data_IF_451274582823
#
_entry.id   IF_451274582823
#
_cell.length_a   1.000
_cell.length_b   1.000
_cell.length_c   1.000
_cell.angle_alpha   90.00
_cell.angle_beta   90.00
_cell.angle_gamma   90.00
#
_symmetry.space_group_name_H-M   'P 1'
#
loop_
_entity.id
_entity.type
_entity.pdbx_description
1 polymer ?
#
# COMPACT_ATOMS: atom_id res chain seq x y z
N UNK A 1 -10.28 0.48 -11.63
CA UNK A 1 -10.83 0.90 -10.26
C UNK A 1 -11.76 2.49 -10.47
N UNK A 2 -12.10 3.28 -11.87
CA UNK A 2 -12.07 3.99 -12.21
C UNK A 2 -14.00 3.66 -12.69
N UNK A 3 -13.99 2.34 -13.02
CA UNK A 3 -15.73 1.77 -12.91
C UNK A 3 -15.66 1.46 -11.68
N UNK A 4 -16.10 1.39 -10.50
CA UNK A 4 -16.50 2.03 -9.18
C UNK A 4 -16.13 3.42 -8.57
N UNK A 5 -16.35 4.25 -9.81
CA UNK A 5 -16.07 5.65 -9.44
C UNK A 5 -15.22 5.90 -7.70
N UNK A 6 -14.02 5.33 -7.87
CA UNK A 6 -12.88 5.82 -7.37
C UNK A 6 -11.42 6.02 -8.35
N UNK A 7 -11.13 7.15 -7.76
CA UNK A 7 -10.15 7.86 -8.44
C UNK A 7 -8.60 7.77 -7.67
N UNK A 8 -8.50 7.88 -6.37
CA UNK A 8 -7.02 7.44 -5.77
C UNK A 8 -7.44 6.43 -4.68
N UNK A 9 -6.26 5.93 -3.63
CA UNK A 9 -5.87 4.84 -2.83
C UNK A 9 -5.34 3.59 -3.30
N UNK A 10 -6.47 2.73 -2.95
CA UNK A 10 -6.04 1.30 -3.08
C UNK A 10 -7.35 0.67 -3.58
N UNK A 11 -7.41 -0.60 -3.99
CA UNK A 11 -8.41 -1.62 -4.31
C UNK A 11 -8.16 -2.59 -3.98
N UNK A 12 -8.71 -3.47 -2.89
CA UNK A 12 -8.76 -4.83 -2.88
C UNK A 12 -9.95 -5.78 -3.77
N UNK A 13 -8.95 -6.64 -4.14
CA UNK A 13 -9.67 -7.73 -5.13
C UNK A 13 -9.77 -8.93 -4.13
N UNK A 14 -10.49 -9.74 -4.15
CA UNK A 14 -10.61 -10.87 -3.26
C UNK A 14 -11.09 -12.24 -3.90
N UNK A 15 -11.10 -12.99 -3.51
CA UNK A 15 -11.50 -14.83 -4.70
C UNK A 15 -10.96 -15.68 -3.83
N UNK A 16 -12.25 -16.47 -3.73
CA UNK A 16 -12.13 -17.65 -3.04
C UNK A 16 -11.69 -18.95 -4.08
N UNK A 17 -10.82 -19.66 -3.71
CA UNK A 17 -10.15 -21.08 -5.12
C UNK A 17 -11.38 -22.30 -4.77
N UNK A 18 -11.26 -22.00 -5.80
CA UNK A 18 -12.42 -22.90 -5.88
C UNK A 18 -11.62 -24.55 -6.52
N UNK A 19 -10.75 -24.54 -7.00
CA UNK A 19 -9.78 -25.68 -7.31
C UNK A 19 -8.23 -25.49 -7.52
N UNK A 20 -7.75 -26.35 -6.52
CA UNK A 20 -5.89 -26.18 -6.15
C UNK A 20 -5.37 -25.83 -7.87
N UNK A 21 -4.54 -24.75 -7.92
CA UNK A 21 -3.88 -24.29 -8.73
C UNK A 21 -2.36 -23.87 -8.03
N UNK A 22 -1.58 -23.72 -9.24
CA UNK A 22 0.00 -23.68 -9.19
C UNK A 22 0.48 -22.82 -10.24
N UNK A 23 1.59 -22.05 -9.95
CA UNK A 23 2.19 -20.93 -10.89
C UNK A 23 2.26 -19.69 -10.50
N UNK A 24 3.24 -18.94 -11.62
CA UNK A 24 3.29 -17.80 -11.56
C UNK A 24 1.72 -16.60 -11.30
N UNK A 25 1.59 -15.54 -10.58
CA UNK A 25 0.78 -15.01 -10.59
C UNK A 25 0.87 -14.10 -11.90
N UNK A 26 -0.52 -13.79 -12.54
CA UNK A 26 -0.39 -11.89 -13.44
C UNK A 26 -1.91 -11.40 -13.23
N UNK A 27 -1.43 -10.23 -12.13
CA UNK A 27 -2.61 -9.78 -11.75
C UNK A 27 -3.23 -8.54 -12.73
N UNK A 28 -3.90 -9.63 -13.87
CA UNK A 28 -4.21 -8.47 -15.25
C UNK A 28 -2.73 -8.34 -15.89
N UNK A 29 -3.38 -7.57 -16.52
CA UNK A 29 -2.21 -7.29 -18.30
C UNK A 29 -1.26 -7.00 -17.47
N UNK A 30 -0.88 -5.99 -16.30
CA UNK A 30 0.39 -5.61 -16.32
C UNK A 30 -0.17 -5.00 -13.92
N UNK A 31 0.93 -5.00 -13.39
CA UNK A 31 0.43 -4.69 -11.85
C UNK A 31 0.36 -3.62 -11.55
N UNK A 32 -0.83 -2.56 -12.25
CA UNK A 32 -0.54 -0.91 -12.16
C UNK A 32 -1.40 -0.91 -11.21
N UNK A 33 -0.50 0.06 -10.04
CA UNK A 33 0.72 0.22 -10.17
C UNK A 33 2.14 -0.38 -9.26
N UNK A 34 1.35 -1.20 -8.42
CA UNK A 34 1.63 -2.18 -7.43
C UNK A 34 0.68 -2.94 -6.27
N UNK A 35 1.08 -3.97 -6.36
CA UNK A 35 0.40 -5.11 -5.97
C UNK A 35 0.69 -6.08 -4.93
N UNK A 36 0.22 -6.04 -3.73
CA UNK A 36 0.64 -6.88 -2.93
C UNK A 36 -0.34 -7.82 -2.87
N UNK A 37 0.55 -9.17 -3.00
CA UNK A 37 -0.50 -10.38 -2.64
C UNK A 37 -0.52 -10.97 -1.56
N UNK A 38 -1.79 -11.56 -1.20
CA UNK A 38 -2.02 -12.21 -0.12
C UNK A 38 -2.35 -13.55 -0.05
N UNK A 39 -2.34 -14.67 0.27
CA UNK A 39 -2.58 -16.12 0.61
C UNK A 39 -3.63 -16.06 1.85
N UNK A 40 -4.54 -16.14 2.29
CA UNK A 40 -5.25 -16.38 3.57
C UNK A 40 -4.79 -15.58 4.56
N UNK A 41 -4.08 -14.81 4.13
CA UNK A 41 -3.90 -13.06 5.15
C UNK A 41 -2.71 -13.12 5.30
N UNK A 42 -1.46 -14.13 4.69
CA UNK A 42 -0.44 -13.86 4.52
C UNK A 42 0.35 -13.48 3.20
N UNK A 43 1.14 -12.61 3.32
CA UNK A 43 1.73 -11.62 2.46
C UNK A 43 3.22 -12.95 1.50
N UNK A 44 2.25 -12.99 0.32
CA UNK A 44 3.10 -14.31 -0.72
C UNK A 44 3.81 -13.31 -1.11
N UNK A 45 3.76 -12.18 -1.71
CA UNK A 45 5.09 -10.87 -2.27
C UNK A 45 4.46 -10.34 -2.76
N UNK A 46 5.13 -9.02 -3.60
CA UNK A 46 5.04 -7.89 -3.95
C UNK A 46 5.11 -7.58 -5.54
N UNK A 47 4.27 -7.18 -6.06
CA UNK A 47 4.54 -6.89 -8.10
C UNK A 47 4.65 -5.29 -7.90
N UNK A 48 5.55 -5.04 -8.41
CA UNK A 48 5.54 -3.19 -8.52
C UNK A 48 5.87 -2.94 -10.22
N UNK A 49 5.20 -1.97 -11.11
CA UNK A 49 4.80 -2.05 -12.52
C UNK A 49 6.58 -1.39 -12.75
N UNK A 50 7.24 -0.34 -12.07
CA UNK A 50 8.30 0.19 -12.21
C UNK A 50 9.70 -0.50 -11.82
N UNK A 51 9.69 -1.79 -11.48
CA UNK A 51 10.70 -2.46 -11.79
C UNK A 51 10.75 -3.56 -13.26
N UNK A 52 9.55 -3.55 -13.90
CA UNK A 52 9.10 -4.53 -14.94
C UNK A 52 8.72 -5.65 -14.64
N UNK A 53 9.34 -6.43 -15.48
CA UNK A 53 9.08 -8.60 -15.41
C UNK A 53 10.16 -8.83 -14.20
N UNK A 54 10.94 -8.14 -13.37
CA UNK A 54 11.73 -8.55 -12.06
C UNK A 54 10.65 -9.25 -10.95
N UNK A 55 9.67 -9.31 -10.51
CA UNK A 55 8.90 -9.29 -9.91
C UNK A 55 7.19 -10.22 -9.77
N UNK A 56 8.07 -11.56 -10.43
CA UNK A 56 7.35 -12.79 -10.38
C UNK A 56 7.14 -12.86 -9.11
N UNK A 57 5.63 -12.91 -8.80
CA UNK A 57 5.02 -14.18 -7.67
C UNK A 57 4.51 -15.30 -8.08
N UNK A 58 5.09 -16.05 -7.86
CA UNK A 58 4.81 -17.71 -7.72
C UNK A 58 4.08 -18.59 -6.37
N UNK A 59 2.45 -18.57 -7.21
CA UNK A 59 1.67 -19.14 -5.82
C UNK A 59 1.20 -20.48 -5.78
N UNK A 60 1.14 -21.46 -4.87
CA UNK A 60 0.59 -22.93 -4.77
C UNK A 60 -0.82 -22.44 -4.21
N UNK A 61 -1.89 -22.33 -4.43
CA UNK A 61 -3.58 -22.35 -4.22
C UNK A 61 -4.12 -23.31 -3.55
N UNK A 62 -4.38 -24.02 -2.54
CA UNK A 62 -5.34 -24.74 -2.74
C UNK A 62 -6.41 -24.20 -2.52
N UNK A 63 -8.06 -25.55 -2.38
CA UNK A 63 -9.56 -25.42 -2.64
C UNK A 63 -9.18 -24.76 -1.09
N UNK A 64 -10.33 -23.81 -1.19
CA UNK A 64 -10.87 -22.67 0.14
C UNK A 64 -9.74 -21.94 0.47
N UNK A 65 -8.81 -21.72 -0.48
CA UNK A 65 -7.46 -20.24 0.34
C UNK A 65 -8.63 -18.93 -0.49
N UNK A 66 -8.09 -18.23 0.52
CA UNK A 66 -8.53 -16.88 0.23
C UNK A 66 -6.99 -16.17 -0.80
N UNK A 67 -7.74 -15.65 -1.84
CA UNK A 67 -6.70 -14.63 -2.64
C UNK A 67 -7.22 -13.34 -2.12
N UNK A 68 -6.27 -12.77 -2.12
CA UNK A 68 -6.43 -11.03 -1.70
C UNK A 68 -5.24 -10.07 -2.73
N UNK A 69 -5.65 -9.07 -3.49
CA UNK A 69 -4.50 -8.30 -4.30
C UNK A 69 -5.32 -6.75 -3.89
N UNK A 70 -4.42 -6.18 -3.34
CA UNK A 70 -3.83 -5.20 -2.96
C UNK A 70 -3.30 -4.26 -3.40
N UNK A 71 -4.17 -3.35 -4.79
CA UNK A 71 -3.65 -2.68 -5.64
C UNK A 71 -3.81 -1.25 -5.17
N UNK A 72 -2.37 -0.86 -5.42
CA UNK A 72 -1.98 0.87 -5.19
C UNK A 72 -1.61 1.54 -6.33
N UNK A 73 -2.59 2.55 -6.19
CA UNK A 73 -2.61 3.76 -7.17
C UNK A 73 -1.40 4.57 -7.04
N UNK A 74 -0.52 4.47 -7.29
CA UNK A 74 0.46 5.39 -7.24
C UNK A 74 0.64 6.77 -7.93
N UNK A 75 -0.44 6.76 -8.39
CA UNK A 75 -0.68 8.03 -9.52
C UNK A 75 -0.73 7.72 -11.04
N UNK A 76 -1.42 8.83 -11.38
CA UNK A 76 -1.46 8.61 -13.42
C UNK A 76 -0.47 9.51 -13.62
N UNK A 77 -0.16 8.95 -14.84
CA UNK A 77 0.87 9.50 -15.74
C UNK A 77 -0.11 11.08 -15.89
N UNK A 78 1.30 11.94 -15.55
CA UNK A 78 0.80 13.46 -16.15
C UNK A 78 1.37 13.88 -17.26
N UNK A 79 1.96 13.51 -18.19
CA UNK A 79 2.92 13.67 -19.19
C UNK A 79 3.01 12.58 -20.15
N UNK A 80 3.27 13.07 -21.74
CA UNK A 80 3.46 12.32 -22.53
C UNK A 80 2.32 11.74 -23.52
N UNK A 81 2.91 11.16 -24.44
CA UNK A 81 2.19 10.54 -26.03
C UNK A 81 3.10 9.23 -25.79
N UNK A 82 1.86 8.31 -26.40
CA UNK A 82 0.41 7.77 -26.20
C UNK A 82 0.09 7.33 -24.75
N UNK A 83 0.93 7.49 -23.68
CA UNK A 83 0.82 6.65 -22.25
C UNK A 83 -0.05 7.94 -21.77
N UNK A 84 -0.20 8.75 -21.86
CA UNK A 84 -1.32 9.68 -21.02
C UNK A 84 -3.04 9.52 -21.40
N UNK A 85 -3.17 8.69 -22.40
CA UNK A 85 -4.95 8.26 -22.94
C UNK A 85 -5.23 7.20 -21.80
N UNK A 86 -4.58 6.27 -21.73
CA UNK A 86 -5.22 5.23 -20.85
C UNK A 86 -4.19 4.95 -19.16
N UNK A 87 -4.89 5.90 -18.58
CA UNK A 87 -4.76 5.61 -17.12
C UNK A 87 -5.17 4.98 -16.02
N UNK A 88 -5.92 4.24 -16.93
CA UNK A 88 -6.63 3.15 -15.79
C UNK A 88 -6.01 2.74 -14.77
N UNK A 89 -6.26 2.45 -13.71
CA UNK A 89 -5.49 1.75 -12.40
C UNK A 89 -6.59 0.28 -11.74
N UNK A 90 -5.59 0.03 -10.66
CA UNK A 90 -6.58 -1.44 -10.70
C UNK A 90 -5.95 -2.77 -11.37
N UNK A 91 -6.36 -3.69 -11.42
CA UNK A 91 -6.61 -4.84 -12.44
C UNK A 91 -7.39 -4.39 -13.60
N UNK A 92 -6.59 -4.59 -14.67
CA UNK A 92 -7.19 -4.36 -15.83
C UNK A 92 -6.70 -5.76 -16.47
N UNK A 93 -7.46 -6.85 -17.49
CA UNK A 93 -7.23 -7.75 -17.81
C UNK A 93 -8.14 -9.05 -17.07
N UNK A 94 -7.77 -10.34 -17.21
CA UNK A 94 -8.32 -11.55 -15.97
C UNK A 94 -6.98 -11.64 -15.34
N UNK A 95 -7.23 -12.11 -14.37
CA UNK A 95 -5.96 -12.47 -13.06
C UNK A 95 -6.14 -14.26 -13.35
N UNK A 96 -4.58 -14.55 -13.51
CA UNK A 96 -4.47 -15.43 -13.74
C UNK A 96 -3.47 -16.23 -13.27
N UNK A 97 -3.35 -17.57 -12.42
CA UNK A 97 -2.55 -18.08 -11.83
C UNK A 97 -2.06 -19.87 -12.68
N UNK A 98 -0.47 -19.69 -13.03
CA UNK A 98 -0.19 -20.88 -14.08
C UNK A 98 -0.94 -20.86 -15.30
N UNK A 99 -1.53 -19.82 -15.53
CA UNK A 99 -2.15 -19.48 -16.76
C UNK A 99 -3.63 -20.00 -16.81
N UNK A 100 -4.30 -20.34 -15.88
CA UNK A 100 -5.67 -20.24 -15.30
C UNK A 100 -6.18 -19.28 -15.13
N UNK A 101 -7.58 -18.90 -15.29
CA UNK A 101 -8.16 -17.80 -14.93
C UNK A 101 -9.06 -18.14 -13.42
N UNK A 102 -9.02 -16.59 -12.77
CA UNK A 102 -9.33 -16.86 -11.72
C UNK A 102 -10.90 -16.03 -11.80
N UNK A 103 -11.65 -16.25 -10.74
CA UNK A 103 -13.03 -15.33 -11.29
C UNK A 103 -13.65 -15.37 -10.06
N UNK A 104 -14.93 -14.63 -10.01
CA UNK A 104 -15.50 -14.65 -9.04
C UNK A 104 -15.17 -13.64 -7.67
N UNK A 105 -14.53 -12.39 -7.90
CA UNK A 105 -14.28 -11.28 -7.12
C UNK A 105 -15.00 -10.52 -6.47
N UNK A 106 -14.69 -10.74 -5.60
CA UNK A 106 -15.13 -9.29 -4.76
C UNK A 106 -14.29 -8.04 -4.63
N UNK A 107 -14.74 -6.57 -4.65
CA UNK A 107 -13.85 -5.64 -5.08
C UNK A 107 -13.95 -4.74 -3.65
N UNK A 108 -13.42 -4.62 -2.74
CA UNK A 108 -13.12 -3.54 -2.43
C UNK A 108 -12.59 -1.61 -2.19
N UNK A 109 -13.52 -0.86 -2.52
CA UNK A 109 -12.61 0.03 -2.67
C UNK A 109 -12.05 0.73 -1.56
N UNK A 110 -11.00 1.49 -1.41
CA UNK A 110 -10.23 2.17 -0.25
C UNK A 110 -9.66 3.16 -0.73
N UNK A 111 -10.68 4.33 -0.94
CA UNK A 111 -9.63 5.85 -1.11
C UNK A 111 -8.84 6.28 -0.30
N UNK A 112 -9.19 5.84 0.84
CA UNK A 112 -8.41 6.41 2.24
C UNK A 112 -7.64 7.79 2.55
N UNK A 113 -8.81 8.53 2.05
CA UNK A 113 -9.18 9.96 2.16
C UNK A 113 -8.40 10.50 3.62
N UNK A 114 -9.19 9.82 4.40
CA UNK A 114 -8.97 9.40 6.17
C UNK A 114 -8.53 8.25 6.58
N UNK A 115 -7.80 7.98 7.81
CA UNK A 115 -7.23 7.21 8.22
C UNK A 115 -8.70 6.26 8.33
N UNK A 116 -8.43 5.05 8.37
CA UNK A 116 -9.50 4.35 9.20
C UNK A 116 -9.65 4.31 11.03
N UNK A 117 -11.28 5.39 11.24
CA UNK A 117 -11.25 5.45 12.78
C UNK A 117 -12.37 4.81 12.74
N UNK A 118 -11.57 3.60 13.84
CA UNK A 118 -12.45 2.88 14.60
C UNK A 118 -11.89 2.46 16.16
N UNK A 119 -11.71 3.57 16.87
CA UNK A 119 -11.63 3.50 18.33
C UNK A 119 -11.54 1.95 18.72
N UNK A 120 -12.94 1.19 18.15
CA UNK A 120 -13.14 0.01 18.81
C UNK A 120 -12.15 -0.94 18.42
N UNK A 121 -10.89 -0.95 17.45
CA UNK A 121 -10.41 -1.94 17.09
C UNK A 121 -8.76 -1.33 17.60
N UNK A 122 -8.48 -0.67 17.97
CA UNK A 122 -7.15 -0.48 18.36
C UNK A 122 -6.85 -1.66 19.61
N UNK A 123 -6.05 -2.09 19.43
CA UNK A 123 -5.19 -3.16 20.28
C UNK A 123 -3.47 -3.52 19.79
N UNK A 124 -2.80 -3.99 20.70
CA UNK A 124 -1.17 -4.41 20.60
C UNK A 124 -1.36 -5.71 19.38
N UNK A 125 -0.93 -5.49 18.22
CA UNK A 125 -1.22 -6.31 17.46
C UNK A 125 0.47 -7.18 17.41
N UNK A 126 0.53 -8.26 17.41
CA UNK A 126 1.75 -9.22 16.91
C UNK A 126 2.06 -9.26 15.49
N UNK A 127 3.27 -8.24 15.44
CA UNK A 127 3.63 -8.78 13.54
C UNK A 127 4.44 -8.85 13.28
N UNK A 128 4.48 -9.29 11.76
CA UNK A 128 5.74 -10.49 11.00
C UNK A 128 6.12 -9.69 9.84
N UNK A 129 7.24 -9.57 8.86
CA UNK A 129 7.01 -9.54 7.63
C UNK A 129 5.95 -10.01 6.33
N UNK A 130 4.93 -10.84 6.77
CA UNK A 130 3.88 -11.21 5.93
C UNK A 130 2.57 -10.79 6.57
N UNK A 131 2.62 -10.10 7.65
CA UNK A 131 1.67 -9.35 7.97
C UNK A 131 0.80 -8.15 6.89
N UNK A 132 -0.47 -8.15 7.09
CA UNK A 132 -0.92 -7.46 5.51
C UNK A 132 -0.94 -5.88 6.02
N UNK A 133 -1.56 -4.83 5.63
CA UNK A 133 -1.25 -3.43 5.69
C UNK A 133 -1.70 -3.32 7.29
N UNK A 134 -0.85 -2.54 8.25
CA UNK A 134 -1.36 -1.45 9.59
C UNK A 134 -1.68 -0.40 9.66
N UNK A 135 -2.37 0.11 10.60
CA UNK A 135 -2.38 1.33 10.74
C UNK A 135 -1.82 1.43 11.91
N UNK A 136 -0.96 2.37 12.34
CA UNK A 136 -0.11 2.66 13.65
C UNK A 136 -0.66 4.32 14.09
N UNK A 137 -1.58 4.41 15.25
CA UNK A 137 -1.59 5.79 15.92
C UNK A 137 -0.57 6.40 17.27
N UNK A 138 -0.30 7.37 16.84
CA UNK A 138 0.26 7.91 18.13
C UNK A 138 -0.49 9.40 18.42
N UNK A 139 -0.03 10.09 19.78
CA UNK A 139 -0.54 11.21 20.16
C UNK A 139 1.06 12.04 19.93
N UNK A 140 0.88 13.24 18.97
CA UNK A 140 1.40 14.26 19.11
C UNK A 140 1.83 15.78 19.76
N UNK A 141 2.57 16.34 19.97
CA UNK A 141 2.21 17.70 20.69
C UNK A 141 3.02 18.68 19.93
N UNK A 142 4.18 18.17 18.70
CA UNK A 142 4.68 19.07 18.10
C UNK A 142 3.89 19.80 16.78
N UNK A 143 4.37 20.85 16.43
CA UNK A 143 3.90 21.45 15.81
C UNK A 143 4.40 21.00 14.48
N UNK A 144 5.16 22.35 13.52
CA UNK A 144 5.24 22.48 11.97
C UNK A 144 6.50 21.62 12.37
N UNK A 145 6.78 20.86 11.03
CA UNK A 145 8.04 19.45 11.13
C UNK A 145 8.26 18.78 10.12
N UNK A 146 9.60 17.94 9.93
CA UNK A 146 9.41 17.03 9.47
C UNK A 146 9.20 15.52 10.14
N UNK A 147 8.37 14.77 9.30
CA UNK A 147 8.43 13.45 10.18
C UNK A 147 9.25 12.66 9.11
N UNK A 148 10.19 11.66 10.35
CA UNK A 148 11.07 10.71 9.73
C UNK A 148 10.49 9.59 10.32
N UNK A 149 10.65 8.42 9.74
CA UNK A 149 9.93 7.25 9.77
C UNK A 149 10.89 5.68 9.67
N UNK A 150 11.43 6.18 10.38
CA UNK A 150 13.04 5.33 10.66
C UNK A 150 12.28 3.67 10.65
N UNK A 151 13.16 3.05 10.03
CA UNK A 151 12.62 1.13 9.45
C UNK A 151 11.54 1.15 8.65
N UNK A 152 10.43 2.08 8.47
CA UNK A 152 9.15 1.75 7.81
C UNK A 152 9.72 1.41 6.58
N UNK A 153 8.60 0.94 5.57
CA UNK A 153 9.15 0.67 3.83
C UNK A 153 8.58 1.54 3.28
N UNK A 154 6.99 1.85 3.22
CA UNK A 154 6.16 2.72 2.66
C UNK A 154 4.20 2.49 2.92
N UNK A 155 4.00 3.93 2.83
CA UNK A 155 2.38 3.98 2.87
C UNK A 155 2.44 4.81 3.00
N UNK A 156 1.41 5.61 4.42
CA UNK A 156 0.58 6.97 4.14
C UNK A 156 0.37 7.80 5.72
N UNK A 157 0.44 8.90 5.74
CA UNK A 157 0.57 9.41 7.18
C UNK A 157 -0.24 10.52 7.21
N UNK A 158 -1.24 10.32 8.41
CA UNK A 158 -2.27 11.31 8.55
C UNK A 158 -1.74 12.46 9.38
N UNK A 159 -2.45 13.72 9.78
CA UNK A 159 -2.20 14.38 10.77
C UNK A 159 -3.56 14.94 11.78
N UNK A 160 -4.53 14.16 12.27
CA UNK A 160 -5.54 15.09 12.64
C UNK A 160 -6.73 14.82 11.17
N UNK A 161 -6.34 13.29 10.91
CA UNK A 161 -7.60 13.18 9.68
C UNK A 161 -6.99 13.79 8.25
N UNK A 162 -5.88 14.68 8.33
CA UNK A 162 -5.69 15.47 7.27
C UNK A 162 -4.33 14.14 6.19
N UNK A 163 -4.72 14.18 5.11
CA UNK A 163 -3.66 13.41 4.60
C UNK A 163 -2.84 13.94 4.15
N UNK A 164 -1.16 13.48 4.75
CA UNK A 164 -0.26 14.16 4.08
C UNK A 164 0.96 13.83 2.90
N UNK A 165 0.05 12.79 2.55
CA UNK A 165 0.46 11.48 1.51
C UNK A 165 1.40 10.44 1.81
N UNK A 166 2.36 10.47 0.92
CA UNK A 166 3.21 9.15 1.38
C UNK A 166 4.53 9.30 1.87
N UNK A 167 5.08 8.18 2.01
CA UNK A 167 6.71 7.68 2.42
C UNK A 167 6.88 6.62 1.56
N UNK A 168 7.64 6.47 1.52
CA UNK A 168 8.43 5.03 0.79
C UNK A 168 10.14 5.13 0.94
N UNK A 169 10.70 4.19 1.53
CA UNK A 169 12.23 3.97 1.83
C UNK A 169 13.28 4.33 0.64
N UNK A 170 12.50 4.00 -0.41
CA UNK A 170 13.61 4.05 -2.14
C UNK A 170 13.87 5.63 -2.31
N UNK A 171 13.13 6.82 -1.39
CA UNK A 171 13.59 7.78 -1.40
C UNK A 171 13.25 8.54 -2.95
N UNK A 172 14.14 9.61 -3.56
CA UNK A 172 14.93 10.35 -2.53
C UNK A 172 14.41 11.33 -1.38
N UNK A 173 12.99 11.41 -1.28
CA UNK A 173 12.54 12.19 -0.17
C UNK A 173 12.47 10.62 1.67
N UNK A 174 13.17 11.53 2.12
CA UNK A 174 12.68 10.83 3.50
C UNK A 174 11.99 11.43 4.85
N UNK A 175 12.19 12.13 4.45
CA UNK A 175 11.15 12.61 5.48
C UNK A 175 9.68 13.08 4.70
N UNK A 176 8.94 13.49 5.41
CA UNK A 176 7.51 14.04 5.15
C UNK A 176 7.36 14.94 5.99
N UNK A 177 6.89 16.53 5.10
CA UNK A 177 6.77 17.94 5.94
C UNK A 177 5.33 17.75 6.24
N UNK A 178 4.84 17.99 7.37
CA UNK A 178 3.84 18.19 8.40
C UNK A 178 3.89 19.99 8.74
N UNK A 179 2.72 20.37 7.90
CA UNK A 179 2.72 21.65 8.15
C UNK A 179 2.21 21.94 9.28
N UNK A 180 2.47 23.42 9.83
CA UNK A 180 2.19 23.44 11.61
C UNK A 180 0.48 23.95 11.51
N UNK A 181 0.04 24.20 10.34
CA UNK A 181 -1.47 24.49 10.18
C UNK A 181 -2.57 23.57 10.21
N UNK A 182 -1.96 22.07 10.62
CA UNK A 182 -2.69 20.57 10.44
C UNK A 182 -2.83 20.11 11.76
N UNK A 183 -1.50 21.12 12.79
CA UNK A 183 -2.13 20.81 13.90
C UNK A 183 -2.62 21.89 15.25
N UNK A 184 -3.43 21.21 16.30
CA UNK A 184 -3.65 21.99 17.06
C UNK A 184 -3.21 22.47 18.22
N UNK A 185 -3.28 22.92 18.98
CA UNK A 185 -3.00 23.48 20.34
C UNK A 185 -3.50 22.05 21.35
N UNK A 186 -2.54 21.31 21.95
CA UNK A 186 -2.18 20.18 22.48
C UNK A 186 -2.20 19.27 21.92
N UNK A 187 -2.75 17.85 22.00
CA UNK A 187 -2.44 16.38 21.57
C UNK A 187 -3.14 16.71 20.06
N UNK A 188 -2.35 15.62 18.94
CA UNK A 188 -2.41 15.88 17.53
C UNK A 188 -2.43 14.40 17.65
N UNK A 189 -3.62 13.91 16.73
CA UNK A 189 -3.19 12.58 16.36
C UNK A 189 -2.40 12.43 15.23
N UNK A 190 -1.21 11.09 15.03
CA UNK A 190 -0.61 10.78 14.19
C UNK A 190 -0.56 10.28 13.89
N UNK A 191 -1.73 9.38 12.69
CA UNK A 191 -2.04 8.35 11.98
C UNK A 191 -1.24 7.52 10.98
N UNK A 192 -0.36 6.32 10.75
CA UNK A 192 0.31 6.01 10.01
C UNK A 192 0.34 4.69 9.27
N UNK A 193 -0.53 4.76 8.09
CA UNK A 193 -0.73 3.24 7.73
C UNK A 193 0.61 2.65 6.85
N UNK A 194 0.90 1.25 7.67
CA UNK A 194 2.21 0.76 6.53
C UNK A 194 1.77 -0.23 6.10
N UNK A 195 2.60 0.00 5.03
CA UNK A 195 1.82 -1.46 4.10
C UNK A 195 2.85 -2.67 3.88
N UNK A 196 3.79 -2.53 4.26
CA UNK A 196 4.88 -3.84 4.53
C UNK A 196 4.87 -3.59 5.85
N UNK A 197 5.07 -4.51 7.08
CA UNK A 197 5.52 -4.41 8.76
C UNK A 197 6.83 -5.01 8.60
N UNK A 198 7.64 -4.66 9.23
CA UNK A 198 9.27 -4.93 9.48
C UNK A 198 10.13 -4.82 10.92
N UNK A 199 9.16 -4.89 11.53
CA UNK A 199 9.38 -4.45 13.17
C UNK A 199 9.25 -2.53 13.53
N UNK A 200 9.04 -2.15 12.53
CA UNK A 200 9.10 -0.47 12.62
C UNK A 200 8.11 -0.18 13.28
N UNK A 201 8.31 1.03 14.22
CA UNK A 201 7.04 1.71 15.07
C UNK A 201 7.00 2.82 16.00
N UNK A 202 8.48 3.30 15.19
CA UNK A 202 8.52 4.68 16.08
C UNK A 202 8.88 5.99 14.54
N UNK A 203 8.23 7.05 15.64
CA UNK A 203 8.71 8.33 13.97
C UNK A 203 8.82 9.36 14.96
N UNK A 204 8.78 10.48 13.79
CA UNK A 204 10.01 11.05 15.20
C UNK A 204 9.91 12.59 14.24
N UNK A 205 9.28 13.83 14.91
CA UNK A 205 9.72 15.27 14.31
C UNK A 205 11.01 15.73 14.56
N UNK A 206 11.58 16.04 13.03
CA UNK A 206 12.59 16.93 12.77
C UNK A 206 12.91 18.53 12.01
N UNK A 207 13.36 18.99 12.63
CA UNK A 207 13.82 20.68 12.23
C UNK A 207 14.32 20.36 10.64
N UNK A 208 14.58 19.86 9.88
CA UNK A 208 15.27 19.55 8.58
C UNK A 208 14.63 18.57 8.13
N UNK A 209 14.81 19.30 6.54
CA UNK A 209 13.56 17.55 5.68
C UNK A 209 15.47 16.71 5.27
N UNK A 210 15.12 15.77 5.01
CA UNK A 210 16.17 14.73 4.88
C UNK A 210 15.85 13.79 3.83
N UNK A 211 17.09 13.91 2.94
CA UNK A 211 17.24 12.98 1.68
C UNK A 211 18.46 11.82 1.94
N UNK A 212 17.58 10.93 0.49
CA UNK A 212 18.58 9.78 0.88
C UNK A 212 17.74 8.49 -0.23
N UNK A 213 18.59 7.85 -0.69
CA UNK A 213 17.87 6.56 -1.71
C UNK A 213 18.59 5.09 -0.85
N UNK A 214 17.48 4.73 -0.80
CA UNK A 214 17.49 2.92 -0.44
C UNK A 214 16.84 2.01 -1.50
N UNK A 215 18.01 1.00 -1.84
CA UNK A 215 17.10 -0.11 -3.01
C UNK A 215 15.98 -0.28 -2.20
N UNK A 216 14.95 -1.00 -3.38
CA UNK A 216 13.52 -1.56 -2.65
C UNK A 216 13.85 -2.64 -2.40
N UNK A 217 13.35 -2.98 -0.85
CA UNK A 217 13.21 -4.34 -0.41
C UNK A 217 12.48 -5.25 -1.42
N UNK A 218 11.91 -5.59 -2.06
CA UNK A 218 11.06 -5.86 -2.88
C UNK A 218 11.23 -6.42 -4.02
N UNK A 219 12.75 -5.89 -4.39
CA UNK A 219 13.04 -5.33 -5.95
C UNK A 219 13.94 -6.56 -6.09
N UNK A 220 14.08 -8.00 -6.38
CA UNK A 220 14.84 -8.80 -6.34
C UNK A 220 15.12 -9.32 -7.83
#
# INVERSE_FOLDING_TARGET
>A
MEAFQQSYGFVLYRTNITTAVNGSLQPGDYPLDRVLVYVNGECAGVMDYSYGNSSVVTLSLKECDVLDLLVENMGRICFGYPTIFDQRKGVIGNVTVGGIVLVDWEIYSLPLNEPFNSESNYGLVSTNKSSPPIFYTALSSVGDTFSELPGWIKGIVWVNGINLGRYWIVGPQQSLYMPGCCFKPGANEVTVLALEVNGANTARGVSNRTWGNSPEPDAS
#
